data_IF_288056159602
#
_entry.id   IF_288056159602
#
_cell.length_a   1.000
_cell.length_b   1.000
_cell.length_c   1.000
_cell.angle_alpha   90.00
_cell.angle_beta   90.00
_cell.angle_gamma   90.00
#
_symmetry.space_group_name_H-M   'P 1'
#
loop_
_entity.id
_entity.type
_entity.pdbx_description
1 polymer ?
#
# COMPACT_ATOMS: atom_id res chain seq x y z
N UNK A 1 11.36 6.21 -1.56
CA UNK A 1 11.33 5.31 -0.88
C UNK A 1 12.15 3.80 -0.74
N UNK A 2 12.21 3.51 0.13
CA UNK A 2 13.48 2.37 0.71
C UNK A 2 12.26 1.07 1.22
N UNK A 3 11.77 0.02 0.61
CA UNK A 3 11.12 -0.99 0.95
C UNK A 3 11.61 -1.99 1.74
N UNK A 4 11.65 -2.23 3.06
CA UNK A 4 12.03 -3.46 3.94
C UNK A 4 13.35 -3.37 3.91
N UNK A 5 13.96 -1.98 3.20
CA UNK A 5 15.62 -2.02 3.59
C UNK A 5 16.14 -2.40 2.31
N UNK A 6 15.86 -3.08 1.58
CA UNK A 6 16.00 -3.94 0.27
C UNK A 6 15.91 -3.39 -1.20
N UNK A 7 14.36 -2.89 -1.24
CA UNK A 7 14.19 -2.17 -2.73
C UNK A 7 14.53 -0.71 -2.37
N UNK A 8 15.07 0.37 -3.38
CA UNK A 8 15.28 1.81 -3.63
C UNK A 8 13.97 1.39 -4.43
N UNK A 9 12.62 2.60 -4.35
CA UNK A 9 11.66 2.76 -5.17
C UNK A 9 11.50 4.63 -5.70
N UNK A 10 11.50 4.59 -6.49
CA UNK A 10 12.00 6.48 -6.92
C UNK A 10 10.45 6.57 -8.19
N UNK A 11 10.26 7.81 -7.96
CA UNK A 11 9.14 7.92 -8.53
C UNK A 11 10.08 9.06 -9.65
N UNK A 12 10.14 8.44 -11.22
CA UNK A 12 11.07 9.66 -12.21
C UNK A 12 10.28 10.30 -12.76
N UNK A 13 8.75 10.22 -12.73
CA UNK A 13 7.98 11.28 -13.24
C UNK A 13 6.40 10.97 -12.64
N UNK A 14 5.58 11.39 -13.33
CA UNK A 14 3.80 11.30 -13.25
C UNK A 14 4.03 9.41 -13.85
N UNK A 15 4.26 8.85 -14.81
CA UNK A 15 4.14 7.87 -15.31
C UNK A 15 5.27 7.28 -15.22
N UNK A 16 6.51 7.52 -14.61
CA UNK A 16 7.60 6.27 -14.67
C UNK A 16 8.22 6.34 -13.23
N UNK A 17 8.56 5.14 -12.62
CA UNK A 17 8.81 4.40 -11.33
C UNK A 17 10.06 3.68 -11.69
N UNK A 18 10.82 3.97 -11.20
CA UNK A 18 12.42 3.39 -11.54
C UNK A 18 12.56 2.18 -9.78
N UNK A 19 12.98 1.31 -10.28
CA UNK A 19 13.02 0.17 -8.73
C UNK A 19 14.87 -0.12 -9.13
N UNK A 20 15.37 -0.29 -7.95
CA UNK A 20 17.09 -0.83 -7.85
C UNK A 20 16.47 -1.15 -6.41
N UNK A 21 17.16 -2.87 -6.43
CA UNK A 21 17.54 -3.37 -6.00
C UNK A 21 19.07 -4.48 -6.02
N UNK A 22 19.42 -4.87 -4.76
CA UNK A 22 20.81 -6.22 -5.22
C UNK A 22 20.03 -7.43 -5.53
N UNK A 23 20.59 -7.92 -6.60
CA UNK A 23 20.08 -9.31 -7.18
C UNK A 23 20.37 -10.51 -6.36
N UNK A 24 19.06 -10.65 -5.04
CA UNK A 24 19.69 -11.38 -4.17
C UNK A 24 17.96 -11.98 -3.85
N UNK A 25 17.79 -13.33 -3.28
CA UNK A 25 16.62 -13.98 -3.70
C UNK A 25 15.62 -13.30 -2.87
N UNK A 26 16.29 -12.21 -1.38
CA UNK A 26 14.85 -11.61 -0.65
C UNK A 26 14.58 -10.50 -1.59
N UNK A 27 15.65 -10.16 -2.23
CA UNK A 27 15.65 -8.44 -3.09
C UNK A 27 14.58 -8.88 -4.16
N UNK A 28 14.79 -9.94 -4.85
CA UNK A 28 14.10 -10.35 -5.49
C UNK A 28 12.25 -10.39 -5.24
N UNK A 29 11.94 -11.18 -4.31
CA UNK A 29 11.09 -11.21 -3.78
C UNK A 29 9.86 -10.18 -3.84
N UNK A 30 10.77 -9.22 -2.67
CA UNK A 30 10.49 -7.78 -2.42
C UNK A 30 10.36 -7.33 -3.78
N UNK A 31 11.01 -7.01 -4.74
CA UNK A 31 11.44 -6.25 -5.98
C UNK A 31 9.38 -7.22 -6.74
N UNK A 32 9.60 -7.89 -6.96
CA UNK A 32 8.17 -8.76 -7.83
C UNK A 32 7.13 -8.36 -6.93
N UNK A 33 7.08 -8.45 -5.68
CA UNK A 33 5.73 -7.97 -4.91
C UNK A 33 5.65 -6.43 -5.01
N UNK A 34 6.83 -5.52 -5.20
CA UNK A 34 6.28 -4.19 -5.51
C UNK A 34 5.90 -4.11 -7.31
N UNK A 35 6.37 -4.85 -7.60
CA UNK A 35 6.04 -4.49 -9.62
C UNK A 35 4.80 -5.12 -9.69
N UNK A 36 3.94 -6.20 -9.01
CA UNK A 36 2.92 -7.23 -8.94
C UNK A 36 1.67 -5.66 -8.19
N UNK A 37 2.19 -4.84 -7.20
CA UNK A 37 1.24 -4.23 -6.62
C UNK A 37 1.21 -2.31 -7.74
N UNK A 38 2.25 -2.58 -8.51
CA UNK A 38 2.23 -1.57 -9.43
C UNK A 38 1.64 -1.38 -10.70
N UNK A 39 1.64 -3.04 -11.26
CA UNK A 39 0.77 -3.42 -12.41
C UNK A 39 -0.75 -4.01 -11.45
N UNK A 40 -0.99 -4.67 -10.72
CA UNK A 40 -2.22 -4.77 -10.31
C UNK A 40 -2.89 -3.31 -10.16
N UNK A 41 -2.57 -2.15 -10.15
CA UNK A 41 -3.46 -0.89 -9.77
C UNK A 41 -3.57 -0.64 -11.36
N UNK A 42 -3.08 -1.05 -12.45
CA UNK A 42 -3.79 -0.64 -14.03
C UNK A 42 -4.12 -1.86 -14.38
N UNK A 43 -5.03 -3.00 -13.92
CA UNK A 43 -5.78 -3.73 -14.95
C UNK A 43 -7.30 -4.29 -13.99
N UNK A 44 -7.61 -3.66 -13.14
CA UNK A 44 -8.89 -3.64 -12.45
C UNK A 44 -7.59 -3.23 -11.36
N UNK A 45 -7.80 -2.35 -10.14
CA UNK A 45 -7.58 -2.11 -9.34
C UNK A 45 -8.35 -2.88 -8.07
N UNK A 46 -8.23 -3.47 -6.76
CA UNK A 46 -9.14 -3.12 -6.04
C UNK A 46 -9.96 -2.49 -6.35
N UNK A 47 -11.58 -2.83 -6.10
CA UNK A 47 -12.55 -1.95 -6.44
C UNK A 47 -12.68 -0.63 -5.21
N UNK A 48 -12.07 0.74 -5.65
CA UNK A 48 -12.25 1.54 -4.83
C UNK A 48 -13.42 2.37 -5.94
N UNK A 49 -14.22 2.03 -5.37
CA UNK A 49 -15.64 3.05 -5.78
C UNK A 49 -14.69 4.50 -6.22
N UNK A 50 -14.95 5.57 -7.60
CA UNK A 50 -14.65 6.91 -7.63
C UNK A 50 -15.49 7.35 -6.97
N UNK A 51 -14.68 8.07 -6.03
CA UNK A 51 -15.51 9.40 -5.57
C UNK A 51 -14.06 10.80 -6.71
N UNK A 52 -15.24 11.51 -7.44
CA UNK A 52 -15.25 12.28 -7.94
C UNK A 52 -13.92 12.74 -7.37
N UNK A 53 -13.09 13.12 -8.84
CA UNK A 53 -12.08 14.42 -8.63
C UNK A 53 -12.40 15.78 -8.17
N UNK A 54 -12.48 16.38 -6.68
CA UNK A 54 -12.42 17.36 -6.52
C UNK A 54 -11.36 17.90 -5.50
N UNK A 55 -10.28 19.09 -6.18
CA UNK A 55 -9.57 20.36 -5.47
C UNK A 55 -9.06 19.40 -4.40
N UNK A 56 -7.60 19.05 -4.82
CA UNK A 56 -6.63 19.03 -3.47
C UNK A 56 -6.37 19.53 -2.26
N UNK A 57 -6.65 19.66 -1.43
CA UNK A 57 -6.67 20.25 0.01
C UNK A 57 -5.44 19.43 0.96
N UNK A 58 -4.62 19.83 1.84
CA UNK A 58 -3.73 18.92 2.61
C UNK A 58 -4.17 17.72 3.07
N UNK A 59 -5.71 18.23 3.48
CA UNK A 59 -6.68 16.87 4.83
C UNK A 59 -6.95 15.62 3.14
N UNK A 60 -7.66 16.47 1.97
CA UNK A 60 -8.18 15.56 1.06
C UNK A 60 -6.52 14.10 0.35
N UNK A 61 -5.29 15.18 0.51
CA UNK A 61 -3.91 14.27 0.34
C UNK A 61 -4.20 13.35 1.30
N UNK A 62 -4.17 13.40 2.88
CA UNK A 62 -3.84 12.66 4.18
C UNK A 62 -5.07 11.69 3.49
N UNK A 63 -6.71 12.12 3.54
CA UNK A 63 -7.51 11.24 3.23
C UNK A 63 -7.12 9.99 2.00
N UNK A 64 -6.53 10.76 1.00
CA UNK A 64 -6.08 9.64 -0.42
C UNK A 64 -4.87 8.34 0.64
N UNK A 65 -4.05 8.83 0.63
CA UNK A 65 -2.91 8.36 1.59
C UNK A 65 -3.72 7.10 2.27
N UNK A 66 -4.67 7.39 3.59
CA UNK A 66 -5.28 6.50 4.06
C UNK A 66 -6.22 5.52 3.49
N UNK A 67 -6.85 5.89 2.48
CA UNK A 67 -7.60 5.32 1.41
C UNK A 67 -6.87 4.14 0.56
N UNK A 68 -5.25 4.60 0.03
CA UNK A 68 -4.94 3.47 -0.82
C UNK A 68 -4.03 2.52 0.59
N UNK A 69 -3.75 2.63 1.61
CA UNK A 69 -3.27 2.03 2.90
C UNK A 69 -4.22 1.04 2.69
N UNK A 70 -5.48 1.36 3.40
CA UNK A 70 -6.56 0.22 3.28
C UNK A 70 -6.87 -0.69 2.39
N UNK A 71 -6.93 -0.18 1.11
CA UNK A 71 -7.18 -0.89 -0.04
C UNK A 71 -6.03 -1.46 -0.82
N UNK A 72 -4.54 -1.11 -0.49
CA UNK A 72 -3.50 -2.47 -0.19
C UNK A 72 -3.43 -3.90 0.67
N UNK A 73 -3.71 -3.46 2.05
CA UNK A 73 -4.32 -4.52 2.93
C UNK A 73 -5.25 -5.05 2.65
N UNK A 74 -6.24 -4.58 2.18
CA UNK A 74 -7.90 -5.41 1.55
C UNK A 74 -7.82 -6.15 0.46
N UNK A 75 -6.42 -5.81 -0.10
CA UNK A 75 -6.24 -6.51 -1.64
C UNK A 75 -4.91 -8.04 -0.96
N UNK A 76 -4.18 -8.01 -0.32
CA UNK A 76 -3.57 -8.81 0.52
C UNK A 76 -3.97 -9.41 1.40
N UNK A 77 -4.82 -9.28 1.88
CA UNK A 77 -5.74 -10.07 3.22
C UNK A 77 -7.52 -10.00 3.25
N UNK A 78 -7.74 -11.00 3.42
CA UNK A 78 -9.27 -11.46 3.38
C UNK A 78 -10.14 -10.66 4.24
N UNK A 79 -9.72 -10.26 5.32
CA UNK A 79 -10.48 -9.89 6.61
C UNK A 79 -9.56 -8.74 6.96
N UNK A 80 -9.82 -7.03 6.61
CA UNK A 80 -9.10 -5.73 6.76
C UNK A 80 -10.38 -5.20 7.14
N UNK A 81 -10.70 -5.00 8.30
CA UNK A 81 -11.24 -3.70 9.51
C UNK A 81 -11.04 -2.63 9.53
N UNK A 82 -11.55 -1.17 9.65
CA UNK A 82 -10.94 -0.09 10.15
C UNK A 82 -11.57 -0.07 11.75
N UNK A 83 -10.54 -0.03 13.00
CA UNK A 83 -10.69 -0.17 13.81
C UNK A 83 -11.01 0.89 14.80
N UNK A 84 -10.78 1.32 16.09
CA UNK A 84 -10.49 2.34 17.23
C UNK A 84 -9.54 3.63 16.40
N UNK A 85 -9.66 4.45 16.76
CA UNK A 85 -8.37 5.69 16.53
C UNK A 85 -8.06 5.55 14.76
N UNK A 86 -8.57 5.13 13.80
CA UNK A 86 -8.22 4.93 12.37
C UNK A 86 -7.19 3.61 12.51
N UNK A 87 -7.03 3.02 13.69
CA UNK A 87 -6.10 1.70 13.11
C UNK A 87 -7.22 0.81 12.08
N UNK A 88 -5.93 -0.17 11.81
CA UNK A 88 -6.53 -1.33 11.00
C UNK A 88 -6.00 -2.92 12.00
N UNK A 89 -7.62 -3.36 11.47
CA UNK A 89 -7.52 -4.32 12.07
C UNK A 89 -7.95 -5.87 11.28
N UNK A 90 -6.16 -6.39 11.49
CA UNK A 90 -6.26 -7.52 10.13
C UNK A 90 -6.90 -9.01 10.78
N UNK A 91 -7.22 -9.64 10.45
CA UNK A 91 -7.03 -11.41 10.93
C UNK A 91 -6.53 -11.86 9.59
N UNK A 92 -5.56 -12.66 10.03
CA UNK A 92 -5.20 -13.82 9.31
C UNK A 92 -4.90 -15.22 10.27
N UNK A 93 -5.55 -16.51 9.56
CA UNK A 93 -5.69 -17.67 10.46
C UNK A 93 -6.08 -17.61 11.62
N UNK A 94 -7.41 -16.71 11.83
CA UNK A 94 -7.96 -16.66 13.36
C UNK A 94 -7.29 -15.53 14.23
N UNK A 95 -5.53 -15.26 13.70
CA UNK A 95 -5.13 -14.63 14.71
C UNK A 95 -5.50 -13.17 14.43
N UNK A 96 -5.57 -11.99 14.83
CA UNK A 96 -5.61 -10.75 14.99
C UNK A 96 -4.54 -9.76 15.31
N UNK A 97 -4.47 -8.65 14.31
CA UNK A 97 -3.42 -7.74 14.80
C UNK A 97 -3.73 -6.42 14.57
N UNK A 98 -3.27 -5.59 14.95
CA UNK A 98 -4.03 -4.18 14.88
C UNK A 98 -2.95 -3.10 14.25
N UNK A 99 -2.36 -2.90 12.94
CA UNK A 99 -2.14 -1.85 12.94
C UNK A 99 -1.92 -0.51 12.99
N UNK A 100 -1.48 -0.06 13.67
CA UNK A 100 -1.20 1.33 13.51
C UNK A 100 -0.85 2.35 12.10
N UNK A 101 -1.54 2.97 11.61
CA UNK A 101 -1.54 3.82 10.00
C UNK A 101 -0.42 4.54 10.29
N UNK A 102 -0.47 5.54 11.43
CA UNK A 102 0.48 6.80 11.38
C UNK A 102 2.01 6.30 11.14
N UNK A 103 2.24 5.54 12.33
CA UNK A 103 3.31 4.81 12.64
C UNK A 103 3.99 3.50 12.12
N UNK A 104 3.31 2.46 11.49
CA UNK A 104 3.09 1.10 10.99
C UNK A 104 3.45 -0.03 12.39
N UNK A 105 3.18 0.37 13.76
CA UNK A 105 3.28 -0.37 14.81
C UNK A 105 2.07 -1.44 14.58
N UNK A 106 2.85 -2.71 15.05
CA UNK A 106 1.71 -3.78 14.52
C UNK A 106 1.12 -4.90 16.40
#
# INVERSE_FOLDING_TARGET
MIVQGKVTVRQESENYVSLQWSSDLISDMVSDSVVAMILNISREGPKVMPVAEASTTEEDAENMEQKVIYALFASLFDDVKVGEEGKLVVTVDGKVVRLDRNNGEV
#
